data_IF_858670844057
#
_entry.id   IF_858670844057
#
_cell.length_a   1.000
_cell.length_b   1.000
_cell.length_c   1.000
_cell.angle_alpha   90.00
_cell.angle_beta   90.00
_cell.angle_gamma   90.00
#
_symmetry.space_group_name_H-M   'P 1'
#
loop_
_entity.id
_entity.type
_entity.pdbx_description
1 polymer ?
#
# COMPACT_ATOMS: atom_id res chain seq x y z
N UNK A 1 10.57 -32.42 28.81
CA UNK A 1 10.76 -32.13 30.18
C UNK A 1 10.50 -30.21 30.87
N UNK A 2 9.40 -29.55 30.53
CA UNK A 2 8.87 -29.61 31.82
C UNK A 2 8.57 -28.40 32.01
N UNK A 3 6.92 -28.03 31.97
CA UNK A 3 6.44 -27.60 33.58
C UNK A 3 6.93 -25.73 33.52
N UNK A 4 5.64 -25.09 33.53
CA UNK A 4 4.61 -24.26 34.36
C UNK A 4 5.04 -24.09 35.67
N UNK A 5 3.92 -22.30 35.56
CA UNK A 5 3.35 -22.34 36.76
C UNK A 5 4.04 -22.38 38.61
N UNK A 6 3.89 -21.74 39.16
CA UNK A 6 3.00 -21.80 40.36
C UNK A 6 3.08 -20.45 40.48
N UNK A 7 1.58 -19.68 40.55
CA UNK A 7 0.52 -20.57 41.35
C UNK A 7 0.64 -20.19 42.99
N UNK A 8 0.13 -19.17 43.78
CA UNK A 8 -0.43 -19.12 45.01
C UNK A 8 -1.67 -18.04 44.94
N UNK A 9 -3.25 -18.01 45.63
CA UNK A 9 -4.06 -19.27 46.03
C UNK A 9 -5.07 -18.74 46.24
N UNK A 10 -5.97 -18.93 46.07
CA UNK A 10 -7.50 -19.95 46.31
C UNK A 10 -7.93 -19.05 48.35
N UNK A 11 -9.25 -19.70 48.10
CA UNK A 11 -10.00 -21.06 48.21
C UNK A 11 -11.30 -20.91 47.68
N UNK A 12 -12.31 -22.03 47.53
CA UNK A 12 -12.95 -23.26 47.93
C UNK A 12 -14.38 -22.80 48.06
N UNK A 13 -15.33 -23.09 47.99
CA UNK A 13 -15.46 -24.86 47.35
C UNK A 13 -17.34 -25.33 47.47
N UNK A 14 -17.42 -26.10 47.00
CA UNK A 14 -18.90 -27.21 46.38
C UNK A 14 -19.97 -26.61 45.95
N UNK A 15 -20.78 -27.45 45.24
CA UNK A 15 -21.14 -29.03 45.08
C UNK A 15 -22.08 -29.59 44.24
N UNK A 16 -21.72 -30.34 43.06
CA UNK A 16 -22.51 -31.28 42.31
C UNK A 16 -23.70 -31.46 41.24
N UNK A 17 -24.01 -31.73 40.78
CA UNK A 17 -24.76 -32.12 39.61
C UNK A 17 -26.14 -32.28 39.59
N UNK A 18 -27.70 -31.43 39.81
CA UNK A 18 -28.92 -31.68 39.67
C UNK A 18 -29.57 -31.28 38.93
N UNK A 19 -29.99 -32.86 37.54
CA UNK A 19 -30.85 -32.25 36.82
C UNK A 19 -32.29 -31.46 37.53
N UNK A 20 -32.37 -30.46 36.19
CA UNK A 20 -33.74 -30.21 36.55
C UNK A 20 -34.47 -29.64 34.87
N UNK A 21 -34.68 -30.47 34.47
CA UNK A 21 -35.72 -29.88 33.32
C UNK A 21 -36.42 -29.07 33.35
N UNK A 22 -36.21 -28.14 32.99
CA UNK A 22 -37.36 -26.68 32.67
C UNK A 22 -37.26 -26.30 31.48
N UNK A 23 -38.26 -26.64 30.79
CA UNK A 23 -38.88 -26.22 29.55
C UNK A 23 -38.89 -24.55 29.63
N UNK A 24 -38.22 -23.61 29.55
CA UNK A 24 -38.05 -22.58 30.08
C UNK A 24 -37.39 -21.94 28.42
N UNK A 25 -39.19 -21.63 27.58
CA UNK A 25 -39.25 -20.56 26.31
C UNK A 25 -38.34 -19.40 26.38
N UNK A 26 -37.23 -19.11 25.19
CA UNK A 26 -36.50 -18.05 25.46
C UNK A 26 -37.11 -16.95 25.58
N UNK A 27 -36.79 -16.46 26.53
CA UNK A 27 -37.41 -15.06 26.63
C UNK A 27 -36.69 -14.30 25.99
N UNK A 28 -37.44 -13.19 25.50
CA UNK A 28 -36.90 -12.29 24.11
C UNK A 28 -36.15 -11.13 24.74
N UNK A 29 -35.72 -11.17 25.39
CA UNK A 29 -34.88 -9.76 26.06
C UNK A 29 -33.78 -9.26 25.87
N UNK A 30 -32.62 -10.38 25.26
CA UNK A 30 -31.54 -10.69 25.32
C UNK A 30 -31.10 -10.70 23.59
N UNK A 31 -32.02 -10.48 23.15
CA UNK A 31 -31.54 -10.53 21.51
C UNK A 31 -31.09 -9.09 20.85
N UNK A 32 -31.00 -7.80 21.59
CA UNK A 32 -31.77 -5.92 21.38
C UNK A 32 -29.78 -5.65 21.28
N UNK A 33 -28.44 -6.36 21.80
CA UNK A 33 -27.11 -6.39 21.95
C UNK A 33 -26.66 -6.91 20.95
N UNK A 34 -27.06 -8.15 20.52
CA UNK A 34 -26.69 -9.01 19.23
C UNK A 34 -26.53 -8.63 18.25
N UNK A 35 -28.13 -8.03 17.83
CA UNK A 35 -28.36 -7.45 16.20
C UNK A 35 -28.02 -6.83 16.36
N UNK A 36 -27.53 -5.80 17.27
CA UNK A 36 -26.46 -4.32 16.48
C UNK A 36 -25.55 -4.95 16.44
N UNK A 37 -24.61 -5.34 17.06
CA UNK A 37 -23.03 -5.75 16.18
C UNK A 37 -23.74 -6.72 14.97
N UNK A 38 -24.69 -7.76 14.66
CA UNK A 38 -24.53 -7.88 13.59
C UNK A 38 -25.24 -7.39 12.41
N UNK A 39 -25.67 -6.50 12.80
CA UNK A 39 -26.14 -5.51 11.47
C UNK A 39 -24.94 -4.49 11.30
N UNK A 40 -24.21 -4.24 11.91
CA UNK A 40 -23.13 -3.50 11.94
C UNK A 40 -22.08 -3.93 11.33
N UNK A 41 -21.62 -5.52 10.78
CA UNK A 41 -20.78 -6.27 10.65
C UNK A 41 -21.47 -6.43 9.13
N UNK A 42 -22.86 -6.96 9.01
CA UNK A 42 -23.59 -6.69 7.48
C UNK A 42 -23.48 -5.48 6.98
N UNK A 43 -23.51 -4.21 7.66
CA UNK A 43 -23.40 -3.26 7.34
C UNK A 43 -21.54 -2.77 6.10
N UNK A 44 -20.62 -3.05 7.15
CA UNK A 44 -19.29 -3.04 6.57
C UNK A 44 -19.07 -3.73 5.72
N UNK A 45 -19.53 -4.79 5.71
CA UNK A 45 -19.50 -5.93 4.59
C UNK A 45 -20.40 -5.47 3.25
N UNK A 46 -21.31 -5.13 3.21
CA UNK A 46 -21.97 -4.09 1.93
C UNK A 46 -21.34 -2.96 1.84
N UNK A 47 -20.55 -2.04 2.35
CA UNK A 47 -19.93 -1.19 2.17
C UNK A 47 -18.04 -1.08 1.92
N UNK A 48 -18.12 -2.12 2.59
CA UNK A 48 -16.27 -2.28 1.65
C UNK A 48 -16.63 -3.26 0.27
N UNK A 49 -17.57 -4.06 0.05
CA UNK A 49 -17.84 -5.06 -1.01
C UNK A 49 -18.46 -3.51 -2.20
N UNK A 50 -19.67 -2.78 -1.86
CA UNK A 50 -19.38 -1.81 -2.81
C UNK A 50 -18.53 -0.38 -2.97
N UNK A 51 -17.19 -0.42 -2.14
CA UNK A 51 -15.94 -0.07 -2.42
C UNK A 51 -14.85 -0.54 -3.30
N UNK A 52 -15.31 -2.06 -3.30
CA UNK A 52 -14.43 -2.64 -3.77
C UNK A 52 -14.65 -3.59 -5.45
N UNK A 53 -16.14 -3.42 -5.74
CA UNK A 53 -16.48 -3.56 -6.84
C UNK A 53 -16.54 -2.48 -8.14
N UNK A 54 -15.35 -2.75 -8.77
CA UNK A 54 -15.36 -1.92 -9.82
C UNK A 54 -16.58 -1.58 -10.85
N UNK A 55 -17.13 -0.72 -11.07
CA UNK A 55 -17.94 0.12 -11.74
C UNK A 55 -17.50 0.13 -13.40
N UNK A 56 -17.66 -0.70 -14.38
CA UNK A 56 -17.15 -0.65 -15.37
C UNK A 56 -17.66 0.67 -16.45
N UNK A 57 -18.95 0.98 -16.24
CA UNK A 57 -19.40 1.75 -17.10
C UNK A 57 -19.28 3.40 -16.64
N UNK A 58 -18.29 3.41 -15.37
CA UNK A 58 -18.46 4.67 -15.23
C UNK A 58 -17.17 5.81 -15.33
N UNK A 59 -16.88 5.30 -16.67
CA UNK A 59 -15.45 6.00 -17.57
C UNK A 59 -16.50 7.07 -18.19
N UNK A 60 -17.25 7.28 -18.28
CA UNK A 60 -18.12 8.81 -18.79
C UNK A 60 -18.81 9.37 -17.88
N UNK A 61 -19.01 8.90 -16.63
CA UNK A 61 -20.21 9.11 -15.65
C UNK A 61 -19.67 10.40 -14.66
N UNK A 62 -18.33 10.81 -14.97
CA UNK A 62 -17.69 11.44 -13.76
C UNK A 62 -17.64 12.95 -14.40
N UNK A 63 -18.22 13.44 -14.84
CA UNK A 63 -18.20 15.00 -15.25
C UNK A 63 -18.13 15.54 -13.58
N UNK A 64 -17.76 16.03 -13.16
CA UNK A 64 -18.06 17.54 -12.04
C UNK A 64 -18.90 18.62 -12.66
N UNK A 65 -19.90 19.02 -12.10
CA UNK A 65 -20.81 20.44 -12.62
C UNK A 65 -19.62 21.43 -12.58
N UNK A 66 -19.89 22.28 -13.82
CA UNK A 66 -18.79 23.23 -13.84
C UNK A 66 -19.17 24.53 -12.59
N UNK A 67 -20.38 24.71 -12.13
CA UNK A 67 -19.89 25.30 -10.73
C UNK A 67 -19.31 24.79 -9.51
N UNK A 68 -19.65 23.45 -9.66
CA UNK A 68 -18.47 22.58 -8.62
C UNK A 68 -17.26 22.67 -8.82
N UNK A 69 -16.82 22.71 -9.61
CA UNK A 69 -15.51 23.02 -9.92
C UNK A 69 -15.13 23.71 -9.46
N UNK A 70 -15.71 25.03 -10.22
CA UNK A 70 -15.32 27.05 -9.54
C UNK A 70 -15.08 26.48 -8.41
N UNK A 71 -16.06 26.15 -7.53
CA UNK A 71 -16.14 26.69 -5.67
C UNK A 71 -15.32 25.56 -5.14
N UNK A 72 -14.78 24.47 -5.87
CA UNK A 72 -13.91 23.49 -5.61
C UNK A 72 -11.93 24.24 -5.52
N UNK A 73 -11.84 25.06 -6.87
CA UNK A 73 -11.05 25.50 -6.99
C UNK A 73 -10.73 26.68 -6.30
N UNK A 74 -11.96 28.05 -6.42
CA UNK A 74 -12.11 29.03 -4.95
C UNK A 74 -11.40 28.26 -3.78
N UNK A 75 -12.10 27.09 -3.15
CA UNK A 75 -11.68 26.63 -2.00
C UNK A 75 -10.37 26.10 -1.30
N UNK A 76 -9.77 25.47 -2.63
CA UNK A 76 -8.08 25.06 -2.56
C UNK A 76 -7.67 26.09 -2.56
N UNK A 77 -8.02 27.11 -3.32
CA UNK A 77 -7.13 28.35 -3.81
C UNK A 77 -6.43 29.07 -2.11
N UNK A 78 -7.59 29.03 -2.03
CA UNK A 78 -7.94 29.85 -0.81
C UNK A 78 -7.32 29.30 0.23
N UNK A 79 -7.50 28.15 0.74
CA UNK A 79 -7.00 26.72 1.42
C UNK A 79 -4.85 26.61 1.53
N UNK A 80 -4.96 26.80 0.03
CA UNK A 80 -3.42 26.64 -0.56
C UNK A 80 -3.10 28.08 0.05
N UNK A 81 -3.19 29.14 -0.47
CA UNK A 81 -2.72 30.64 0.80
C UNK A 81 -2.59 30.66 1.69
N UNK A 82 -3.79 30.03 2.54
CA UNK A 82 -3.32 30.01 3.84
C UNK A 82 -1.98 29.03 4.37
N UNK A 83 -2.32 28.27 3.50
CA UNK A 83 -0.97 26.79 4.22
C UNK A 83 0.07 27.78 3.74
N UNK A 84 0.52 28.44 2.36
CA UNK A 84 1.95 28.95 2.02
C UNK A 84 2.11 30.38 2.98
N UNK A 85 1.15 30.94 3.97
CA UNK A 85 1.68 31.59 4.51
C UNK A 85 2.15 31.02 5.86
N UNK A 86 1.82 30.43 6.08
CA UNK A 86 1.90 29.65 7.22
C UNK A 86 3.15 28.58 7.48
N UNK A 87 3.62 28.21 6.29
CA UNK A 87 4.79 27.06 5.97
C UNK A 87 6.14 27.70 4.83
N UNK A 88 6.85 28.11 5.09
CA UNK A 88 7.73 28.63 3.55
C UNK A 88 7.83 27.98 2.68
N UNK A 89 7.12 27.64 1.70
CA UNK A 89 7.12 27.02 0.08
C UNK A 89 8.49 27.57 -0.18
N UNK A 90 9.42 26.63 -0.78
CA UNK A 90 10.32 26.97 -1.77
C UNK A 90 9.84 27.61 -2.63
N UNK A 91 9.62 29.41 -3.18
CA UNK A 91 9.19 30.09 -4.10
C UNK A 91 10.17 29.88 -5.94
N UNK A 92 11.39 29.35 -5.39
CA UNK A 92 12.29 29.56 -5.74
C UNK A 92 13.09 28.18 -5.97
N UNK A 93 13.46 27.77 -7.03
CA UNK A 93 14.16 25.85 -7.26
C UNK A 93 15.79 26.50 -6.28
N UNK A 94 15.59 25.55 -5.78
CA UNK A 94 17.43 25.70 -4.91
C UNK A 94 18.52 25.74 -5.87
N UNK A 95 19.11 26.88 -5.08
CA UNK A 95 20.45 26.71 -5.76
C UNK A 95 21.11 25.48 -6.23
N UNK A 96 21.91 25.04 -7.45
CA UNK A 96 22.87 23.67 -7.14
C UNK A 96 24.01 23.61 -5.85
N UNK A 97 24.03 23.14 -5.08
CA UNK A 97 24.98 22.91 -4.04
C UNK A 97 26.68 23.80 -4.70
N UNK A 98 27.57 24.15 -3.40
CA UNK A 98 28.58 24.80 -3.74
C UNK A 98 29.39 23.40 -3.94
N UNK A 99 29.44 22.89 -5.07
CA UNK A 99 30.53 21.53 -5.01
C UNK A 99 32.03 21.56 -4.53
N UNK A 100 32.38 22.74 -4.77
CA UNK A 100 34.26 23.05 -4.35
C UNK A 100 34.59 24.51 -3.99
N UNK A 101 35.58 24.98 -2.95
CA UNK A 101 36.12 26.03 -2.69
C UNK A 101 37.15 26.38 -3.98
N UNK A 102 37.48 25.52 -4.42
CA UNK A 102 38.53 26.05 -5.22
C UNK A 102 38.27 25.23 -6.93
N UNK A 103 37.50 25.96 -7.58
CA UNK A 103 37.20 25.16 -9.44
C UNK A 103 38.66 24.78 -9.93
N UNK A 104 39.43 25.92 -9.72
CA UNK A 104 40.86 25.63 -10.71
C UNK A 104 41.43 24.73 -10.72
N UNK A 105 42.05 24.60 -9.20
CA UNK A 105 42.69 23.51 -8.83
C UNK A 105 42.15 22.04 -8.23
N UNK A 106 41.24 22.15 -8.84
CA UNK A 106 40.26 20.28 -8.82
C UNK A 106 40.09 20.29 -10.41
N UNK A 107 39.76 21.26 -11.55
CA UNK A 107 39.84 20.98 -12.93
C UNK A 107 41.62 20.75 -13.21
N UNK A 108 42.22 21.20 -12.86
CA UNK A 108 44.02 21.14 -12.70
C UNK A 108 44.43 19.92 -12.42
N UNK A 109 43.88 18.83 -11.60
CA UNK A 109 44.34 17.91 -10.74
C UNK A 109 44.24 16.85 -12.13
N UNK A 110 45.28 15.69 -11.65
CA UNK A 110 45.41 14.45 -12.85
C UNK A 110 43.95 14.17 -13.45
N UNK A 111 43.70 13.63 -14.66
CA UNK A 111 42.31 12.84 -14.66
C UNK A 111 42.73 11.45 -14.12
N UNK A 112 41.37 10.55 -14.31
CA UNK A 112 41.15 9.62 -13.68
C UNK A 112 42.01 8.44 -15.05
N UNK A 113 42.56 7.43 -14.40
CA UNK A 113 43.77 6.78 -14.92
C UNK A 113 42.83 5.88 -16.33
N UNK A 114 43.41 5.84 -16.83
CA UNK A 114 43.02 5.07 -18.26
C UNK A 114 42.54 3.69 -17.91
N UNK A 115 43.19 3.15 -16.48
CA UNK A 115 43.05 1.95 -16.35
C UNK A 115 41.72 1.67 -15.86
N UNK A 116 41.00 2.65 -14.52
CA UNK A 116 39.88 2.89 -14.32
C UNK A 116 38.89 2.92 -15.29
N UNK A 117 39.31 3.42 -16.12
CA UNK A 117 38.42 3.68 -17.25
C UNK A 117 37.39 2.56 -18.02
N UNK A 118 38.68 1.67 -18.55
CA UNK A 118 38.68 0.17 -19.04
C UNK A 118 38.18 -0.38 -18.47
N UNK A 119 38.30 -0.75 -17.01
CA UNK A 119 37.60 -1.24 -16.07
C UNK A 119 35.82 -1.10 -15.93
N UNK A 120 35.95 0.03 -15.81
CA UNK A 120 34.47 0.61 -15.91
C UNK A 120 33.93 0.57 -17.46
N UNK A 121 34.64 0.07 -18.43
CA UNK A 121 34.00 0.11 -19.75
C UNK A 121 33.30 -1.46 -19.76
N UNK A 122 34.45 -2.37 -19.13
CA UNK A 122 34.49 -3.66 -19.18
C UNK A 122 33.22 -4.17 -18.42
N UNK A 123 32.89 -3.53 -17.20
CA UNK A 123 31.77 -4.22 -16.57
C UNK A 123 30.96 -3.79 -16.75
N UNK A 124 30.60 -2.58 -17.32
CA UNK A 124 29.49 -2.20 -18.13
C UNK A 124 29.37 -2.86 -19.58
N UNK A 125 30.09 -3.34 -20.23
CA UNK A 125 29.95 -4.39 -21.80
C UNK A 125 29.29 -5.66 -20.91
N UNK A 126 30.25 -6.07 -20.08
CA UNK A 126 29.86 -7.22 -19.58
C UNK A 126 28.13 -7.89 -18.72
N UNK A 127 27.81 -6.31 -18.59
CA UNK A 127 26.42 -6.39 -17.83
C UNK A 127 25.70 -6.32 -18.90
N UNK A 128 25.84 -5.55 -20.27
CA UNK A 128 25.00 -5.21 -21.29
C UNK A 128 24.87 -6.87 -21.66
N UNK A 129 25.91 -7.95 -22.18
CA UNK A 129 25.83 -9.13 -22.27
C UNK A 129 24.87 -9.91 -21.48
N UNK A 130 25.00 -9.94 -20.01
CA UNK A 130 24.09 -11.05 -19.57
C UNK A 130 23.08 -10.26 -19.50
N UNK A 131 22.72 -8.93 -19.27
CA UNK A 131 21.08 -8.23 -19.72
C UNK A 131 20.35 -9.46 -20.78
N UNK A 132 21.09 -9.78 -22.18
CA UNK A 132 20.71 -10.56 -23.41
C UNK A 132 20.36 -12.00 -23.33
N UNK A 133 20.86 -12.46 -22.02
CA UNK A 133 20.27 -13.62 -21.41
C UNK A 133 19.09 -14.04 -20.54
N UNK A 134 18.56 -12.94 -20.27
CA UNK A 134 17.17 -12.52 -19.99
C UNK A 134 16.36 -12.27 -21.00
N UNK A 135 16.11 -13.78 -21.20
CA UNK A 135 14.98 -13.99 -22.47
C UNK A 135 14.33 -15.15 -22.34
N UNK A 136 12.95 -15.75 -22.77
CA UNK A 136 12.33 -16.48 -23.00
C UNK A 136 12.89 -17.93 -23.46
N UNK A 137 13.12 -18.86 -23.08
CA UNK A 137 13.62 -19.99 -24.45
C UNK A 137 12.97 -20.86 -24.61
N UNK A 138 12.88 -20.83 -26.19
CA UNK A 138 11.69 -21.80 -26.91
C UNK A 138 11.84 -22.92 -26.28
N UNK A 139 10.62 -23.69 -26.13
CA UNK A 139 10.68 -25.30 -25.62
C UNK A 139 10.06 -26.13 -26.39
N UNK A 140 8.77 -25.40 -26.83
CA UNK A 140 7.20 -26.12 -27.36
C UNK A 140 6.47 -24.99 -28.35
N UNK A 141 5.78 -25.65 -29.39
CA UNK A 141 4.99 -24.86 -30.18
C UNK A 141 4.00 -24.13 -29.35
N UNK A 142 4.01 -22.93 -28.99
CA UNK A 142 2.72 -22.05 -28.81
C UNK A 142 1.45 -22.37 -29.07
N UNK A 143 1.50 -22.26 -30.25
CA UNK A 143 0.53 -22.51 -31.74
C UNK A 143 0.94 -23.88 -32.49
N UNK A 144 -0.37 -24.74 -32.80
CA UNK A 144 0.16 -25.83 -33.89
C UNK A 144 -1.33 -25.29 -34.72
N UNK A 145 -1.23 -25.33 -36.17
CA UNK A 145 -1.63 -25.38 -37.32
C UNK A 145 -2.96 -26.56 -37.38
N UNK A 146 -4.55 -26.46 -37.24
CA UNK A 146 -5.28 -27.47 -37.34
C UNK A 146 -5.57 -27.69 -38.22
N UNK A 147 -4.82 -28.61 -39.31
CA UNK A 147 -5.52 -28.78 -40.52
C UNK A 147 -5.38 -30.45 -40.94
N UNK A 148 -6.11 -31.23 -41.55
CA UNK A 148 -5.65 -32.71 -42.29
C UNK A 148 -5.13 -32.74 -43.41
N UNK A 149 -4.36 -33.13 -43.79
CA UNK A 149 -4.27 -33.52 -45.04
C UNK A 149 -4.97 -34.02 -46.14
#
# INVERSE_FOLDING_TARGET
>A
FGSADLLEKSPRSERTPGASRSDSFPSPQNHASQRGDEQSALNRILHQTASNVIDVAAIDARSMEQHEYLDKARQYSSKLTMLCNKTPIPSRPHSLPSGVGNPYAILSAPPLSQADIQFITQVADRTAQTLKEIKVKHKEDLVVPFGVP
#
